data_IF_112006444914
#
_entry.id   IF_112006444914
#
_cell.length_a   1.000
_cell.length_b   1.000
_cell.length_c   1.000
_cell.angle_alpha   90.00
_cell.angle_beta   90.00
_cell.angle_gamma   90.00
#
_symmetry.space_group_name_H-M   'P 1'
#
loop_
_entity.id
_entity.type
_entity.pdbx_description
1 polymer ?
#
# COMPACT_ATOMS: atom_id res chain seq x y z
N UNK A 1 14.25 2.60 24.68
CA UNK A 1 13.51 3.63 24.44
C UNK A 1 12.09 2.54 24.66
N UNK A 2 11.47 2.96 25.81
CA UNK A 2 10.25 3.00 26.56
C UNK A 2 8.92 3.31 26.03
N UNK A 3 8.34 2.64 25.43
CA UNK A 3 6.76 2.75 24.57
C UNK A 3 6.37 2.88 25.94
N UNK A 4 5.44 4.40 25.44
CA UNK A 4 4.92 5.36 26.68
C UNK A 4 3.55 4.18 26.19
N UNK A 5 2.87 3.84 27.82
CA UNK A 5 1.59 2.93 27.56
C UNK A 5 0.29 3.67 27.59
N UNK A 6 0.16 4.87 27.16
CA UNK A 6 -0.75 5.72 27.19
C UNK A 6 -0.74 6.38 25.41
N UNK A 7 -0.94 5.30 24.50
CA UNK A 7 -0.96 5.62 23.05
C UNK A 7 -2.19 6.59 22.55
N UNK A 8 -3.58 6.81 23.94
CA UNK A 8 -4.61 7.29 23.13
C UNK A 8 -4.69 8.00 24.84
N UNK A 9 -4.93 9.03 24.54
CA UNK A 9 -5.98 10.27 25.57
C UNK A 9 -7.67 9.48 25.96
N UNK A 10 -7.73 9.57 27.49
CA UNK A 10 -9.00 9.05 28.07
C UNK A 10 -9.93 9.14 27.24
N UNK A 11 -10.31 11.37 26.83
CA UNK A 11 -11.51 11.31 25.88
C UNK A 11 -10.98 10.93 24.37
N UNK A 12 -9.94 10.41 23.62
CA UNK A 12 -9.82 9.81 22.26
C UNK A 12 -10.31 8.22 22.84
N UNK A 13 -10.15 7.40 23.60
CA UNK A 13 -10.67 6.42 24.08
C UNK A 13 -11.95 6.50 23.94
N UNK A 14 -12.77 7.47 24.99
CA UNK A 14 -14.26 7.82 25.26
C UNK A 14 -15.47 7.76 23.72
N UNK A 15 -14.02 8.52 22.98
CA UNK A 15 -14.77 8.68 21.12
C UNK A 15 -14.95 7.91 20.77
N UNK A 16 -14.12 6.84 20.56
CA UNK A 16 -13.69 5.79 19.97
C UNK A 16 -14.70 5.13 20.25
N UNK A 17 -15.05 4.74 21.51
CA UNK A 17 -15.81 3.40 22.69
C UNK A 17 -17.36 3.83 22.32
N UNK A 18 -17.53 5.48 21.85
CA UNK A 18 -19.02 5.69 21.25
C UNK A 18 -19.04 5.58 20.19
N UNK A 19 -17.85 5.73 19.28
CA UNK A 19 -18.24 5.49 17.40
C UNK A 19 -18.71 4.14 17.35
N UNK A 20 -17.68 3.42 18.54
CA UNK A 20 -18.70 1.50 17.73
C UNK A 20 -19.97 1.15 18.54
N UNK A 21 -20.25 1.91 19.49
CA UNK A 21 -21.72 1.27 20.46
C UNK A 21 -22.47 1.64 19.63
N UNK A 22 -22.58 2.64 19.12
CA UNK A 22 -24.02 3.89 18.14
C UNK A 22 -23.94 3.42 17.11
N UNK A 23 -25.49 3.73 16.59
CA UNK A 23 -25.54 3.61 15.00
C UNK A 23 -25.15 4.59 14.30
N UNK A 24 -24.55 4.48 12.83
CA UNK A 24 -24.15 5.54 11.81
C UNK A 24 -24.24 6.67 11.96
N UNK A 25 -25.74 7.27 12.47
CA UNK A 25 -26.32 8.44 12.16
C UNK A 25 -26.02 8.99 13.69
N UNK A 26 -25.74 8.33 14.54
CA UNK A 26 -25.54 8.94 15.83
C UNK A 26 -23.30 9.23 15.98
N UNK A 27 -22.72 8.90 15.04
CA UNK A 27 -21.12 8.43 15.39
C UNK A 27 -20.74 9.75 15.56
N UNK A 28 -20.07 9.62 16.89
CA UNK A 28 -18.90 11.24 16.79
C UNK A 28 -18.22 11.42 15.90
N UNK A 29 -17.75 12.38 15.03
CA UNK A 29 -16.79 12.93 14.17
C UNK A 29 -15.34 12.47 15.01
N UNK A 30 -14.68 11.83 14.60
CA UNK A 30 -13.35 11.09 14.48
C UNK A 30 -12.08 12.31 14.02
N UNK A 31 -11.19 12.44 14.73
CA UNK A 31 -10.44 13.51 13.97
C UNK A 31 -9.17 12.30 13.27
N UNK A 32 -9.60 11.29 13.30
CA UNK A 32 -8.56 9.64 12.67
C UNK A 32 -9.67 9.61 11.48
N UNK A 33 -9.23 9.26 10.53
CA UNK A 33 -9.88 8.25 9.65
C UNK A 33 -10.89 6.91 9.83
N UNK A 34 -12.07 7.47 9.84
CA UNK A 34 -13.46 6.33 10.27
C UNK A 34 -13.75 5.20 8.91
N UNK A 35 -12.84 5.90 7.75
CA UNK A 35 -12.88 4.86 6.87
C UNK A 35 -12.45 3.39 6.76
N UNK A 36 -12.96 2.72 7.13
CA UNK A 36 -12.25 1.10 7.21
C UNK A 36 -11.84 1.23 6.01
N UNK A 37 -10.16 0.62 6.21
CA UNK A 37 -9.23 0.60 5.18
C UNK A 37 -10.02 -0.42 4.42
N UNK A 38 -10.20 -0.65 2.86
CA UNK A 38 -10.54 -2.03 2.22
C UNK A 38 -11.68 -2.75 2.97
N UNK A 39 -12.90 -2.00 3.20
CA UNK A 39 -13.84 -3.64 3.36
C UNK A 39 -13.82 -4.43 2.53
N UNK A 40 -12.97 -5.66 2.58
CA UNK A 40 -13.38 -6.84 1.72
C UNK A 40 -14.23 -7.63 2.63
N UNK A 41 -15.65 -7.72 2.19
CA UNK A 41 -16.94 -8.37 2.73
C UNK A 41 -16.54 -9.67 2.22
N UNK A 42 -15.07 -10.22 1.87
CA UNK A 42 -15.23 -11.52 1.63
C UNK A 42 -13.90 -12.25 1.89
N UNK A 43 -13.42 -13.49 1.79
CA UNK A 43 -12.49 -13.54 1.64
C UNK A 43 -11.23 -12.92 0.70
N UNK A 44 -10.19 -12.72 1.47
CA UNK A 44 -9.09 -12.16 0.73
C UNK A 44 -8.16 -13.20 0.39
N UNK A 45 -7.36 -13.49 -1.16
CA UNK A 45 -6.69 -14.68 -1.69
C UNK A 45 -5.19 -13.84 -1.63
N UNK A 46 -4.45 -14.21 -1.74
CA UNK A 46 -3.14 -14.09 -1.44
C UNK A 46 -2.11 -14.63 -2.87
N UNK A 47 -1.60 -14.41 -3.56
CA UNK A 47 -1.02 -14.87 -4.59
C UNK A 47 0.69 -14.65 -4.45
N UNK A 48 1.50 -15.43 -4.27
CA UNK A 48 2.99 -15.05 -4.24
C UNK A 48 3.58 -15.43 -5.20
N UNK A 49 4.54 -15.03 -6.36
CA UNK A 49 4.75 -15.43 -7.69
C UNK A 49 6.58 -15.68 -7.05
N UNK A 50 6.87 -15.50 -6.27
CA UNK A 50 8.43 -16.22 -5.89
C UNK A 50 8.24 -16.73 -4.64
N UNK A 51 9.02 -18.29 -4.89
CA UNK A 51 8.93 -19.15 -4.03
C UNK A 51 10.50 -18.65 -3.06
N UNK A 52 11.40 -17.71 -3.54
CA UNK A 52 12.23 -17.57 -2.64
C UNK A 52 12.64 -15.91 -2.30
N UNK A 53 13.33 -15.33 -1.35
CA UNK A 53 13.51 -13.66 -0.82
C UNK A 53 15.17 -13.85 -1.32
N UNK A 54 15.68 -13.30 -1.86
CA UNK A 54 17.36 -12.89 -1.84
C UNK A 54 17.37 -11.44 -1.33
N UNK A 55 18.31 -11.36 -1.16
CA UNK A 55 18.75 -10.16 -0.67
C UNK A 55 19.05 -8.97 -1.59
N UNK A 56 18.34 -7.80 -2.04
CA UNK A 56 18.82 -6.60 -2.74
C UNK A 56 17.91 -6.02 -3.79
N UNK A 57 17.08 -5.22 -3.59
CA UNK A 57 16.49 -5.09 -4.81
C UNK A 57 16.67 -3.61 -4.99
N UNK A 58 17.10 -2.85 -6.49
CA UNK A 58 17.86 -1.37 -6.01
C UNK A 58 16.52 -0.36 -6.41
N UNK A 59 16.16 0.37 -5.90
CA UNK A 59 15.08 1.46 -6.34
C UNK A 59 15.79 2.87 -7.36
N UNK A 60 15.63 2.70 -8.36
CA UNK A 60 16.33 3.37 -9.53
C UNK A 60 15.52 4.57 -10.03
N UNK A 61 14.43 4.88 -9.21
CA UNK A 61 13.81 6.09 -9.50
C UNK A 61 11.98 5.14 -10.64
N UNK A 62 12.54 3.92 -11.83
CA UNK A 62 11.22 3.30 -12.58
C UNK A 62 10.39 2.72 -11.84
N UNK A 63 9.22 2.71 -12.18
CA UNK A 63 8.47 1.84 -11.52
C UNK A 63 8.75 0.53 -12.21
N UNK A 64 8.24 -0.49 -11.00
CA UNK A 64 8.19 -2.21 -11.17
C UNK A 64 7.28 -2.28 -12.17
N UNK A 65 7.20 -3.36 -13.01
CA UNK A 65 6.28 -3.72 -13.76
C UNK A 65 5.93 -5.16 -14.07
N UNK A 66 5.00 -5.75 -14.23
CA UNK A 66 4.70 -6.85 -14.09
C UNK A 66 3.36 -7.45 -15.18
N UNK A 67 3.75 -8.08 -16.17
CA UNK A 67 2.29 -8.68 -16.91
C UNK A 67 1.73 -9.59 -16.16
N UNK A 68 0.35 -9.82 -16.27
CA UNK A 68 -0.48 -10.86 -15.50
C UNK A 68 -1.67 -11.01 -16.47
N UNK A 69 -2.36 -12.25 -16.26
CA UNK A 69 -3.65 -12.67 -16.60
C UNK A 69 -4.29 -13.38 -15.75
N UNK A 70 -5.28 -13.85 -16.06
CA UNK A 70 -6.41 -14.79 -15.14
C UNK A 70 -6.77 -15.49 -15.68
N UNK A 71 -6.95 -16.70 -15.65
CA UNK A 71 -8.60 -17.69 -16.19
C UNK A 71 -9.59 -17.21 -15.81
N UNK A 72 -10.10 -16.72 -14.83
CA UNK A 72 -11.27 -16.04 -14.12
C UNK A 72 -11.66 -14.78 -13.68
N UNK A 73 -12.68 -13.75 -13.67
CA UNK A 73 -12.82 -13.14 -12.80
C UNK A 73 -12.29 -12.72 -11.45
N UNK A 74 -11.43 -11.62 -11.44
CA UNK A 74 -11.18 -11.38 -9.69
C UNK A 74 -11.49 -10.08 -9.58
N UNK A 75 -11.00 -9.70 -8.37
CA UNK A 75 -11.30 -7.87 -7.91
C UNK A 75 -9.94 -8.20 -7.06
N UNK A 76 -8.77 -7.01 -7.72
CA UNK A 76 -7.63 -6.80 -7.33
C UNK A 76 -7.82 -5.60 -6.14
N UNK A 77 -7.24 -5.92 -5.04
CA UNK A 77 -7.50 -5.30 -4.20
C UNK A 77 -6.21 -3.86 -3.52
N UNK A 78 -5.08 -4.72 -3.92
CA UNK A 78 -4.04 -4.67 -3.63
C UNK A 78 -2.70 -5.09 -4.31
N UNK A 79 -1.81 -5.14 -3.77
CA UNK A 79 -0.13 -5.52 -4.12
C UNK A 79 0.55 -5.95 -2.76
N UNK A 80 1.20 -6.95 -2.96
CA UNK A 80 2.45 -7.48 -1.67
C UNK A 80 3.66 -6.23 -1.90
N UNK A 81 4.03 -6.17 -1.63
CA UNK A 81 5.03 -4.85 -2.08
C UNK A 81 6.84 -5.26 -0.78
N UNK A 82 8.17 -5.38 -1.33
CA UNK A 82 9.21 -5.90 -0.38
C UNK A 82 9.75 -4.36 -0.21
N UNK A 83 9.64 -4.33 1.13
CA UNK A 83 10.33 -3.32 1.88
C UNK A 83 11.97 -3.17 1.82
N UNK A 84 12.64 -2.36 2.50
CA UNK A 84 13.55 -2.56 3.30
C UNK A 84 14.28 -3.81 4.06
N UNK A 85 15.40 -4.06 3.54
CA UNK A 85 16.07 -5.25 4.93
C UNK A 85 16.86 -4.52 5.83
N UNK A 86 16.26 -3.47 6.17
CA UNK A 86 17.00 -2.91 8.08
C UNK A 86 16.18 -1.83 7.94
N UNK A 87 15.51 -1.66 9.25
CA UNK A 87 15.25 -0.71 10.16
C UNK A 87 13.75 -0.43 9.37
N UNK A 88 13.27 0.32 10.73
CA UNK A 88 11.23 0.67 9.84
C UNK A 88 11.46 1.85 9.42
N UNK A 89 11.49 1.53 7.73
CA UNK A 89 11.18 2.67 6.92
C UNK A 89 9.68 3.25 6.88
N UNK A 90 9.06 4.26 6.10
CA UNK A 90 8.32 4.54 5.66
C UNK A 90 8.77 4.95 3.97
N UNK A 91 7.96 4.16 3.40
CA UNK A 91 7.90 4.57 1.55
C UNK A 91 6.66 5.12 1.07
N UNK A 92 7.12 6.44 0.75
CA UNK A 92 5.53 6.66 -0.83
C UNK A 92 5.95 5.98 -1.81
N UNK A 93 4.50 5.29 -2.21
CA UNK A 93 4.57 4.53 -3.41
C UNK A 93 3.56 5.21 -4.17
N UNK A 94 3.36 5.05 -5.80
CA UNK A 94 2.53 4.93 -6.13
C UNK A 94 2.19 3.48 -7.16
N UNK A 95 0.79 2.86 -6.92
CA UNK A 95 0.48 1.56 -7.55
C UNK A 95 -0.67 1.82 -8.49
N UNK A 96 -0.02 1.25 -9.67
CA UNK A 96 -1.27 1.02 -11.08
C UNK A 96 -1.65 -0.03 -11.41
N UNK A 97 -2.52 -0.16 -12.19
CA UNK A 97 -3.27 -1.54 -12.96
C UNK A 97 -3.39 -0.84 -14.43
N UNK A 98 -3.16 -1.52 -15.26
CA UNK A 98 -3.14 -0.82 -16.85
C UNK A 98 -3.68 -1.93 -17.12
N UNK A 99 -4.55 -1.76 -18.66
CA UNK A 99 -4.89 -2.74 -19.80
C UNK A 99 -3.80 -2.80 -20.61
N UNK A 100 -2.93 -3.77 -20.98
CA UNK A 100 -2.36 -4.07 -21.57
C UNK A 100 -2.61 -3.95 -22.87
N UNK A 101 -3.44 -4.17 -23.56
CA UNK A 101 -4.51 -3.56 -25.18
C UNK A 101 -4.33 -2.66 -25.10
N UNK A 102 -4.50 -1.57 -24.17
CA UNK A 102 -4.88 -0.52 -24.53
C UNK A 102 -4.19 0.84 -23.97
N UNK A 103 -3.30 0.11 -23.23
CA UNK A 103 -2.66 1.30 -22.15
C UNK A 103 -3.43 2.22 -20.98
N UNK A 104 -4.57 1.99 -21.05
CA UNK A 104 -5.50 2.97 -20.30
C UNK A 104 -5.09 2.25 -18.81
N UNK A 105 -4.66 3.08 -18.01
CA UNK A 105 -4.91 3.08 -16.28
C UNK A 105 -6.17 2.82 -16.06
N UNK A 106 -6.44 1.67 -15.35
CA UNK A 106 -7.83 1.30 -14.91
C UNK A 106 -8.07 1.32 -13.53
N UNK A 107 -7.07 1.58 -12.61
CA UNK A 107 -6.25 1.81 -11.46
C UNK A 107 -5.21 2.50 -10.88
N UNK A 108 -5.44 3.50 -10.00
CA UNK A 108 -4.27 4.39 -9.23
C UNK A 108 -4.40 4.70 -8.29
N UNK A 109 -3.17 4.39 -7.48
CA UNK A 109 -3.21 4.90 -5.99
C UNK A 109 -1.76 5.49 -5.59
N UNK A 110 -1.60 6.48 -5.10
CA UNK A 110 -0.49 7.15 -4.39
C UNK A 110 -0.56 6.75 -3.20
N UNK A 111 -0.17 6.30 -2.48
CA UNK A 111 -0.04 5.62 -1.26
C UNK A 111 1.44 5.80 -0.37
N UNK A 112 1.36 5.43 1.00
CA UNK A 112 2.79 4.91 1.58
C UNK A 112 2.48 3.25 2.33
N UNK A 113 3.83 3.00 2.66
CA UNK A 113 3.58 1.76 3.39
C UNK A 113 4.74 1.98 4.58
N UNK A 114 5.05 0.87 5.88
CA UNK A 114 5.70 1.13 6.40
C UNK A 114 6.08 -0.76 6.57
N UNK A 115 7.34 -0.83 6.42
CA UNK A 115 8.13 -2.05 6.55
C UNK A 115 9.40 -1.93 7.63
N UNK A 116 9.44 -2.86 8.42
CA UNK A 116 10.04 -3.10 9.56
C UNK A 116 10.96 -3.59 9.66
N UNK A 117 11.40 -3.81 8.43
CA UNK A 117 12.90 -4.91 7.93
C UNK A 117 12.91 -6.47 7.98
N UNK A 118 11.72 -6.65 7.86
CA UNK A 118 10.95 -8.59 7.68
C UNK A 118 11.10 -8.95 6.33
N UNK A 119 11.50 -9.83 5.88
CA UNK A 119 11.28 -10.51 4.52
C UNK A 119 9.57 -10.72 3.78
N UNK A 120 8.76 -10.18 4.42
CA UNK A 120 7.41 -10.19 4.26
C UNK A 120 6.78 -9.39 3.29
N UNK A 121 6.05 -9.29 2.59
CA UNK A 121 5.50 -7.98 1.68
C UNK A 121 4.27 -7.40 2.65
N UNK A 122 4.63 -6.13 2.38
CA UNK A 122 3.78 -4.81 2.83
C UNK A 122 3.25 -4.57 2.04
N UNK A 123 1.09 -4.76 2.50
CA UNK A 123 0.02 -4.78 1.67
C UNK A 123 -0.30 -3.23 1.12
N UNK A 124 -0.09 -2.88 0.16
CA UNK A 124 -0.84 -1.85 -0.52
C UNK A 124 -1.63 -2.31 -1.23
N UNK A 125 -3.04 -1.38 -0.68
CA UNK A 125 -4.10 -1.40 -1.15
C UNK A 125 -4.39 0.00 -2.55
N UNK A 126 -5.64 -0.32 -3.64
CA UNK A 126 -6.14 0.77 -4.24
C UNK A 126 -6.94 1.01 -3.47
N UNK A 127 -8.13 2.03 -3.57
CA UNK A 127 -8.70 2.85 -2.86
C UNK A 127 -10.26 2.10 -3.38
N UNK A 128 -10.41 1.46 -4.33
CA UNK A 128 -11.59 0.20 -4.26
C UNK A 128 -11.26 -1.05 -5.02
N UNK A 129 -11.56 -2.18 -4.85
CA UNK A 129 -11.60 -3.31 -5.80
C UNK A 129 -11.41 -2.99 -7.11
N UNK A 130 -10.92 -4.04 -7.85
CA UNK A 130 -10.72 -3.07 -9.27
C UNK A 130 -10.94 -4.89 -9.95
N UNK A 131 -11.51 -4.45 -10.76
CA UNK A 131 -12.44 -5.68 -11.57
C UNK A 131 -11.60 -6.16 -12.51
N UNK A 132 -10.93 -7.66 -12.60
CA UNK A 132 -9.65 -8.13 -13.80
C UNK A 132 -10.91 -9.03 -14.58
N UNK A 133 -10.56 -8.90 -15.91
CA UNK A 133 -11.71 -9.80 -16.52
C UNK A 133 -10.69 -10.95 -17.14
N UNK A 134 -11.23 -11.97 -17.21
CA UNK A 134 -10.53 -13.31 -17.37
C UNK A 134 -10.08 -13.13 -19.12
N UNK A 135 -8.47 -14.28 -19.47
CA UNK A 135 -8.02 -13.87 -20.74
C UNK A 135 -7.30 -12.74 -21.15
N UNK A 136 -7.50 -11.20 -20.24
CA UNK A 136 -7.31 -10.12 -20.67
C UNK A 136 -5.67 -9.64 -20.08
N UNK A 137 -4.76 -9.47 -20.51
CA UNK A 137 -3.86 -8.74 -20.10
C UNK A 137 -3.17 -7.77 -19.31
N UNK A 138 -3.39 -7.73 -18.17
CA UNK A 138 -3.28 -6.55 -17.33
C UNK A 138 -1.68 -6.45 -16.94
N UNK A 139 -0.98 -5.04 -16.33
CA UNK A 139 0.36 -4.29 -15.89
C UNK A 139 -0.14 -4.21 -14.69
N UNK A 140 0.39 -4.60 -13.78
CA UNK A 140 0.06 -4.48 -12.35
C UNK A 140 1.73 -3.83 -12.47
N UNK A 141 1.82 -2.59 -11.89
CA UNK A 141 2.72 -1.69 -11.52
C UNK A 141 3.45 -1.15 -10.21
N UNK A 142 4.39 -0.55 -9.39
CA UNK A 142 4.54 -0.48 -8.09
C UNK A 142 5.87 1.01 -8.81
N UNK A 143 6.25 1.94 -8.12
CA UNK A 143 6.93 3.01 -8.05
C UNK A 143 6.75 3.33 -6.70
N UNK A 144 8.16 2.87 -6.25
CA UNK A 144 8.36 3.13 -4.97
C UNK A 144 9.36 4.29 -4.82
N UNK A 145 9.12 5.24 -4.67
CA UNK A 145 9.94 6.69 -4.36
C UNK A 145 10.34 6.68 -2.51
N UNK A 146 12.42 6.67 -2.92
CA UNK A 146 12.80 6.58 -2.09
C UNK A 146 12.51 7.80 -0.63
N UNK A 147 12.29 7.95 -0.03
CA UNK A 147 12.33 9.19 0.99
C UNK A 147 13.88 9.85 0.48
N UNK A 148 13.13 11.75 0.13
CA UNK A 148 13.78 12.68 0.00
C UNK A 148 15.29 12.47 -0.43
N UNK A 149 16.07 12.03 -1.46
CA UNK A 149 17.43 12.00 -1.33
C UNK A 149 18.38 13.34 -0.94
N UNK A 150 19.23 13.35 -0.25
CA UNK A 150 19.68 14.68 0.03
C UNK A 150 20.72 15.16 -0.95
N UNK A 151 20.31 16.66 -1.85
CA UNK A 151 21.03 16.91 -2.85
C UNK A 151 21.90 17.31 -1.97
N UNK A 152 23.26 17.41 -2.97
CA UNK A 152 24.34 18.53 -2.69
C UNK A 152 24.06 20.03 -3.51
N UNK A 153 23.55 21.15 -2.30
CA UNK A 153 23.24 22.37 -3.24
C UNK A 153 25.05 23.19 -2.88
N UNK A 154 25.59 24.14 -3.61
CA UNK A 154 26.34 24.77 -3.55
C UNK A 154 27.84 24.26 -3.97
N UNK A 155 27.80 23.02 -5.31
CA UNK A 155 29.03 23.21 -5.93
C UNK A 155 29.95 23.67 -5.85
N UNK A 156 31.50 24.04 -5.67
CA UNK A 156 32.38 24.98 -5.66
C UNK A 156 32.75 24.67 -7.04
N UNK A 157 32.96 25.69 -8.19
CA UNK A 157 33.44 25.28 -9.36
C UNK A 157 34.98 26.11 -9.23
N UNK A 158 35.91 25.35 -9.64
CA UNK A 158 37.57 25.22 -9.23
C UNK A 158 37.85 26.15 -10.52
#
# INVERSE_FOLDING_TARGET
MSANPQLLSEQEMNKIYKYLAVSPQDRPVLVYSDRPRCQIFSTEYVVSRFQRIENRWGFCGTSDRIKFTVDRRIFVVGFGLYGAISGPHEYKTQIKLIHCGTNKTVAEHDTSFVCDGNSRPCRVCFKDPVEILPGITYIAAALIRRPDPYHGTKGLVK
#
